data_IF_905695012626
#
_entry.id   IF_905695012626
#
_cell.length_a   1.000
_cell.length_b   1.000
_cell.length_c   1.000
_cell.angle_alpha   90.00
_cell.angle_beta   90.00
_cell.angle_gamma   90.00
#
_symmetry.space_group_name_H-M   'P 1'
#
loop_
_entity.id
_entity.type
_entity.pdbx_description
1 polymer ?
#
# COMPACT_ATOMS: atom_id res chain seq x y z
N UNK A 1 -41.62 21.60 9.13
CA UNK A 1 -41.79 19.81 8.36
C UNK A 1 -40.75 19.95 7.40
N UNK A 2 -40.44 20.80 6.41
CA UNK A 2 -39.66 20.57 5.29
C UNK A 2 -38.07 20.86 5.30
N UNK A 3 -37.92 21.64 6.76
CA UNK A 3 -36.22 21.74 7.25
C UNK A 3 -35.70 20.14 7.77
N UNK A 4 -36.37 19.60 8.30
CA UNK A 4 -36.15 18.11 8.55
C UNK A 4 -35.07 17.36 7.01
N UNK A 5 -36.21 17.08 6.38
CA UNK A 5 -35.78 16.46 4.71
C UNK A 5 -34.59 17.18 4.04
N UNK A 6 -34.37 18.74 4.12
CA UNK A 6 -32.67 19.52 3.89
C UNK A 6 -32.35 18.88 4.66
N UNK A 7 -31.58 18.63 6.19
CA UNK A 7 -30.69 18.47 6.18
C UNK A 7 -30.19 17.19 6.07
N UNK A 8 -31.30 15.99 6.03
CA UNK A 8 -30.34 14.83 5.41
C UNK A 8 -29.66 14.83 4.26
N UNK A 9 -30.21 16.45 3.06
CA UNK A 9 -29.30 15.92 2.12
C UNK A 9 -28.13 16.85 2.12
N UNK A 10 -28.07 17.70 3.13
CA UNK A 10 -26.93 18.42 2.96
C UNK A 10 -25.85 17.41 4.35
N UNK A 11 -26.34 16.98 4.93
CA UNK A 11 -25.31 15.72 5.49
C UNK A 11 -24.55 15.16 4.73
N UNK A 12 -25.20 14.48 3.56
CA UNK A 12 -24.87 13.51 2.63
C UNK A 12 -23.36 13.98 1.85
N UNK A 13 -23.58 14.95 1.54
CA UNK A 13 -22.88 15.46 0.36
C UNK A 13 -21.38 16.31 0.87
N UNK A 14 -21.12 16.60 2.09
CA UNK A 14 -19.82 17.20 2.41
C UNK A 14 -19.00 17.09 3.97
N UNK A 15 -19.68 15.38 4.55
CA UNK A 15 -18.53 15.00 5.61
C UNK A 15 -19.19 13.20 6.07
N UNK A 16 -17.68 12.68 5.11
CA UNK A 16 -17.26 11.45 6.06
C UNK A 16 -17.75 11.38 7.03
N UNK A 17 -17.82 12.27 7.84
CA UNK A 17 -17.97 11.86 9.62
C UNK A 17 -19.08 11.25 10.19
N UNK A 18 -20.05 11.76 9.22
CA UNK A 18 -21.38 11.20 9.47
C UNK A 18 -21.86 10.03 8.37
N UNK A 19 -20.65 9.21 7.92
CA UNK A 19 -20.69 7.88 7.58
C UNK A 19 -19.92 6.75 8.30
N UNK A 20 -21.09 6.79 9.57
CA UNK A 20 -20.49 5.74 11.11
C UNK A 20 -21.29 4.82 10.68
N UNK A 21 -20.88 3.64 10.56
CA UNK A 21 -21.78 2.25 11.44
C UNK A 21 -22.04 2.77 12.62
N UNK A 22 -23.72 2.51 12.68
CA UNK A 22 -24.02 2.19 13.39
C UNK A 22 -25.22 0.88 13.45
N UNK A 23 -24.69 -0.44 13.91
CA UNK A 23 -25.43 -1.58 13.79
C UNK A 23 -26.92 -1.58 14.57
N UNK A 24 -26.71 -1.19 15.34
CA UNK A 24 -27.71 -1.12 16.51
C UNK A 24 -28.89 0.01 15.68
N UNK A 25 -28.73 0.88 15.18
CA UNK A 25 -29.64 2.16 15.06
C UNK A 25 -30.81 1.97 13.93
N UNK A 26 -32.18 1.61 14.56
CA UNK A 26 -33.09 1.25 13.64
C UNK A 26 -34.07 3.27 13.28
N UNK A 27 -33.53 3.99 14.41
CA UNK A 27 -33.87 5.53 13.86
C UNK A 27 -33.05 6.27 12.51
N UNK A 28 -33.72 6.45 11.59
CA UNK A 28 -32.85 7.38 10.37
C UNK A 28 -32.75 8.81 11.01
N UNK A 29 -32.67 9.25 12.33
CA UNK A 29 -32.40 10.91 12.48
C UNK A 29 -31.26 10.54 12.46
N UNK A 30 -30.79 11.86 12.25
CA UNK A 30 -29.00 12.90 12.40
C UNK A 30 -28.97 12.19 13.78
N UNK A 31 -27.53 11.98 13.34
CA UNK A 31 -26.52 11.42 15.30
C UNK A 31 -26.91 9.38 14.84
N UNK A 32 -28.08 9.61 14.40
CA UNK A 32 -28.34 7.78 14.59
C UNK A 32 -28.58 7.63 12.64
N UNK A 33 -27.53 8.29 12.08
CA UNK A 33 -27.48 7.97 10.72
C UNK A 33 -27.50 6.19 10.30
N UNK A 34 -28.51 6.57 9.44
CA UNK A 34 -27.89 4.77 8.80
C UNK A 34 -26.84 4.72 8.50
N UNK A 35 -25.92 3.69 8.91
CA UNK A 35 -24.96 3.02 8.81
C UNK A 35 -25.02 3.22 6.58
N UNK A 36 -23.57 3.65 5.83
CA UNK A 36 -23.83 3.49 4.63
C UNK A 36 -23.78 2.06 4.35
N UNK A 37 -23.85 1.25 5.00
CA UNK A 37 -24.62 -0.59 4.94
C UNK A 37 -26.04 -0.56 5.67
N UNK A 38 -26.61 0.20 5.83
CA UNK A 38 -27.79 0.14 6.28
C UNK A 38 -29.00 0.14 5.28
N UNK A 39 -28.84 0.21 4.12
CA UNK A 39 -29.37 -0.30 3.35
C UNK A 39 -29.32 -1.78 3.27
N UNK A 40 -30.65 -2.31 2.59
CA UNK A 40 -30.50 -3.93 2.08
C UNK A 40 -29.78 -3.79 0.50
N UNK A 41 -28.66 -4.74 0.95
CA UNK A 41 -28.25 -4.91 0.01
C UNK A 41 -29.16 -6.21 -1.04
N UNK A 42 -29.79 -6.35 -1.90
CA UNK A 42 -30.70 -7.20 -2.39
C UNK A 42 -29.92 -8.45 -2.91
N UNK A 43 -29.96 -9.62 -2.17
CA UNK A 43 -28.93 -10.53 -2.34
C UNK A 43 -30.37 -11.76 -2.60
N UNK A 44 -30.92 -11.57 -3.06
CA UNK A 44 -32.41 -12.90 -3.18
C UNK A 44 -32.78 -13.95 -4.23
N UNK A 45 -31.51 -14.03 -4.80
CA UNK A 45 -30.53 -14.84 -6.10
C UNK A 45 -29.74 -16.17 -4.76
N UNK A 46 -29.32 -15.59 -3.72
CA UNK A 46 -28.59 -16.16 -2.54
C UNK A 46 -29.71 -16.92 -1.63
N UNK A 47 -30.61 -16.10 -1.43
CA UNK A 47 -31.63 -16.16 -0.69
C UNK A 47 -31.21 -16.16 0.95
N UNK A 48 -30.10 -14.93 1.41
CA UNK A 48 -30.05 -14.00 2.36
C UNK A 48 -29.84 -12.76 2.02
N UNK A 49 -30.22 -11.64 3.08
CA UNK A 49 -30.26 -10.18 3.29
C UNK A 49 -29.40 -10.14 3.53
N UNK A 50 -28.81 -8.92 3.20
CA UNK A 50 -27.29 -8.58 3.82
C UNK A 50 -27.61 -7.18 4.73
N UNK A 51 -27.48 -7.04 5.69
CA UNK A 51 -27.92 -5.73 6.61
C UNK A 51 -27.35 -4.48 6.16
N UNK A 52 -25.68 -4.93 5.51
CA UNK A 52 -24.78 -3.56 5.11
C UNK A 52 -23.86 -3.77 4.27
N UNK A 53 -23.13 -2.93 3.86
CA UNK A 53 -21.77 -2.51 3.33
C UNK A 53 -21.12 -3.32 3.39
N UNK A 54 -20.93 -3.27 4.95
CA UNK A 54 -19.46 -4.41 5.52
C UNK A 54 -19.64 -6.12 5.39
N UNK A 55 -21.10 -6.36 6.00
CA UNK A 55 -21.57 -7.54 5.83
C UNK A 55 -22.00 -8.01 4.28
N UNK A 56 -21.77 -7.28 3.35
CA UNK A 56 -21.84 -7.42 1.89
C UNK A 56 -20.33 -7.83 1.02
N UNK A 57 -19.44 -7.01 1.74
CA UNK A 57 -18.42 -7.29 1.29
C UNK A 57 -17.34 -8.48 1.99
N UNK A 58 -18.32 -8.51 2.97
CA UNK A 58 -17.44 -9.75 3.99
C UNK A 58 -17.96 -11.38 3.28
N UNK A 59 -19.24 -11.36 2.75
CA UNK A 59 -20.55 -12.39 2.01
C UNK A 59 -19.49 -12.16 0.74
N UNK A 60 -18.90 -11.10 -0.34
CA UNK A 60 -17.83 -11.01 -1.15
C UNK A 60 -16.94 -11.85 -0.78
N UNK A 61 -16.09 -11.91 0.47
CA UNK A 61 -14.92 -11.84 0.39
C UNK A 61 -14.69 -13.68 0.49
N UNK A 62 -15.68 -14.19 1.39
CA UNK A 62 -16.20 -15.70 1.89
C UNK A 62 -16.68 -16.16 0.35
N UNK A 63 -16.88 -15.43 -0.42
CA UNK A 63 -17.58 -16.65 -1.77
C UNK A 63 -16.35 -16.74 -2.91
N UNK A 64 -15.49 -15.25 -2.79
CA UNK A 64 -14.30 -15.15 -3.99
C UNK A 64 -12.98 -15.64 -3.36
N UNK A 65 -13.00 -15.81 -1.98
CA UNK A 65 -11.46 -16.29 -1.62
C UNK A 65 -11.62 -17.86 -1.05
N UNK A 66 -10.79 -18.56 -1.89
CA UNK A 66 -10.70 -19.94 -1.47
C UNK A 66 -10.34 -20.06 -0.06
N UNK A 67 -10.80 -21.15 0.84
CA UNK A 67 -10.42 -21.40 2.46
C UNK A 67 -9.05 -21.90 2.66
N UNK A 68 -8.73 -21.74 3.84
CA UNK A 68 -7.35 -22.36 4.49
C UNK A 68 -7.53 -23.60 3.98
N UNK A 69 -6.66 -24.32 3.41
CA UNK A 69 -6.97 -25.84 2.99
C UNK A 69 -6.92 -26.07 1.54
N UNK A 70 -7.65 -25.15 1.29
CA UNK A 70 -8.14 -25.42 -0.31
C UNK A 70 -7.21 -25.07 -1.22
N UNK A 71 -7.43 -25.56 -2.45
CA UNK A 71 -6.21 -25.80 -3.85
C UNK A 71 -6.82 -24.68 -4.93
N UNK A 72 -6.02 -23.79 -5.10
CA UNK A 72 -6.01 -23.20 -6.38
C UNK A 72 -5.11 -23.91 -7.65
N UNK A 73 -6.05 -23.95 -8.64
CA UNK A 73 -5.03 -24.50 -9.54
C UNK A 73 -5.17 -23.14 -10.71
N UNK A 74 -3.77 -22.46 -11.44
CA UNK A 74 -3.45 -21.48 -12.19
C UNK A 74 -2.41 -22.15 -13.08
N UNK A 75 -1.77 -21.37 -14.14
CA UNK A 75 -1.48 -21.63 -14.72
C UNK A 75 -0.44 -20.42 -15.07
N UNK A 76 -0.33 -19.47 -13.81
CA UNK A 76 0.44 -18.53 -13.44
C UNK A 76 1.59 -19.11 -12.12
N UNK A 77 3.21 -19.01 -12.36
CA UNK A 77 3.74 -19.42 -11.56
C UNK A 77 3.85 -19.12 -10.22
N UNK A 78 3.12 -18.00 -9.83
CA UNK A 78 3.17 -17.35 -8.89
C UNK A 78 1.89 -17.66 -7.73
N UNK A 79 1.23 -17.71 -6.44
CA UNK A 79 0.56 -17.87 -5.85
C UNK A 79 -0.04 -16.08 -6.14
N UNK A 80 -1.55 -16.18 -5.91
CA UNK A 80 -2.32 -14.89 -5.51
C UNK A 80 -2.06 -14.05 -4.51
N UNK A 81 -1.06 -14.48 -3.62
CA UNK A 81 -0.42 -13.68 -2.24
C UNK A 81 0.01 -12.38 -2.76
N UNK A 82 -0.43 -11.39 -1.75
CA UNK A 82 -0.31 -10.02 -1.68
C UNK A 82 1.53 -9.94 -1.78
N UNK A 83 2.37 -8.77 -2.12
CA UNK A 83 3.80 -8.38 -2.43
C UNK A 83 3.80 -7.32 -2.58
N UNK A 84 4.72 -6.60 -1.65
CA UNK A 84 4.95 -5.26 -1.42
C UNK A 84 6.09 -4.88 -2.70
N UNK A 85 6.10 -3.61 -3.31
CA UNK A 85 6.92 -3.35 -4.32
C UNK A 85 8.56 -3.23 -3.70
N UNK A 86 9.65 -3.86 -4.39
CA UNK A 86 10.73 -3.43 -4.30
C UNK A 86 11.59 -2.95 -4.99
N UNK A 87 11.85 -1.57 -4.48
CA UNK A 87 12.86 -0.52 -5.12
C UNK A 87 14.14 -0.59 -5.00
N UNK A 88 15.46 -0.31 -5.42
CA UNK A 88 16.08 0.26 -5.26
C UNK A 88 16.73 1.29 -6.09
N UNK A 89 16.97 2.65 -4.63
CA UNK A 89 17.51 3.81 -4.67
C UNK A 89 19.07 3.79 -5.10
N UNK A 90 19.09 4.39 -5.92
CA UNK A 90 20.97 4.89 -5.93
C UNK A 90 21.11 6.21 -5.72
N UNK A 91 21.94 6.90 -5.23
CA UNK A 91 22.25 7.69 -4.29
C UNK A 91 23.99 8.68 -5.37
N UNK A 92 23.86 9.30 -5.62
CA UNK A 92 24.93 10.09 -6.91
C UNK A 92 25.46 11.61 -6.40
N UNK A 93 26.46 12.03 -6.78
CA UNK A 93 26.59 13.34 -6.83
C UNK A 93 27.15 13.54 -4.81
N UNK A 94 27.33 15.39 -5.90
CA UNK A 94 27.53 15.76 -3.95
C UNK A 94 26.77 17.41 -3.81
N UNK A 95 26.45 17.46 -3.11
CA UNK A 95 25.27 18.72 -2.07
C UNK A 95 25.84 19.83 -2.61
N UNK A 96 25.59 20.95 -3.48
CA UNK A 96 25.95 21.58 -3.97
C UNK A 96 24.91 22.85 -3.57
N UNK A 97 24.44 23.91 -3.45
CA UNK A 97 23.53 24.62 -3.35
C UNK A 97 24.04 26.06 -4.14
N UNK A 98 23.69 26.00 -5.83
CA UNK A 98 24.00 27.17 -6.39
C UNK A 98 23.56 28.12 -6.46
N UNK A 99 22.20 28.15 -6.33
CA UNK A 99 21.09 29.22 -6.04
C UNK A 99 21.38 30.13 -4.80
N UNK A 100 22.32 29.53 -3.54
CA UNK A 100 22.35 30.10 -2.22
C UNK A 100 23.95 29.22 -1.98
N UNK A 101 24.65 30.05 -2.52
CA UNK A 101 25.98 29.32 -1.93
C UNK A 101 26.63 29.98 -0.19
N UNK A 102 25.91 30.82 0.01
CA UNK A 102 25.77 30.88 1.78
C UNK A 102 24.78 30.08 2.72
N UNK A 103 24.23 29.72 2.04
CA UNK A 103 23.53 28.38 3.01
C UNK A 103 23.93 27.30 3.00
N UNK A 104 24.56 27.02 4.02
CA UNK A 104 25.14 26.31 4.52
C UNK A 104 24.73 24.44 4.52
N UNK A 105 23.50 24.67 4.61
CA UNK A 105 22.76 23.71 4.86
C UNK A 105 21.44 23.22 3.79
N UNK A 106 20.87 22.72 2.84
CA UNK A 106 19.70 22.40 1.53
C UNK A 106 18.83 21.54 2.47
N UNK A 107 17.38 21.50 1.98
CA UNK A 107 16.81 20.51 2.27
C UNK A 107 16.67 19.23 0.78
N UNK A 108 16.90 18.38 1.06
CA UNK A 108 15.84 17.26 -0.01
C UNK A 108 15.29 15.90 0.69
N UNK A 109 14.44 16.03 -0.06
CA UNK A 109 12.57 15.38 0.29
C UNK A 109 13.13 14.05 -0.31
N UNK A 110 12.80 12.74 0.49
CA UNK A 110 12.98 11.60 -0.29
C UNK A 110 11.80 10.79 0.23
N UNK A 111 11.04 10.62 -0.45
CA UNK A 111 9.34 9.83 -0.40
C UNK A 111 8.67 10.58 0.72
N UNK A 112 8.62 12.24 0.87
CA UNK A 112 7.97 12.39 1.50
C UNK A 112 8.85 12.79 2.39
N UNK A 113 10.29 12.71 2.83
CA UNK A 113 10.58 12.50 4.08
C UNK A 113 11.70 14.09 3.93
N UNK A 114 12.22 14.90 5.05
CA UNK A 114 12.75 15.65 4.25
C UNK A 114 14.18 15.50 5.42
N UNK A 115 15.34 15.41 4.50
CA UNK A 115 16.57 15.50 5.21
C UNK A 115 17.62 16.69 4.95
N UNK A 116 17.76 17.22 6.30
CA UNK A 116 18.82 18.21 6.06
C UNK A 116 20.39 17.86 6.22
N UNK A 117 20.80 18.56 5.03
CA UNK A 117 22.38 18.06 4.74
C UNK A 117 23.03 19.32 4.50
N UNK A 118 24.17 19.61 4.76
CA UNK A 118 25.73 20.29 4.74
C UNK A 118 25.90 20.15 3.17
N UNK A 119 26.69 21.44 2.30
CA UNK A 119 26.78 22.23 1.14
C UNK A 119 28.20 20.42 1.92
N UNK A 120 28.91 19.67 -0.02
CA UNK A 120 29.65 18.63 -0.26
C UNK A 120 29.23 17.91 0.76
N UNK A 121 28.51 17.33 1.16
CA UNK A 121 27.28 15.90 1.58
C UNK A 121 27.73 15.43 0.44
N UNK A 122 28.19 14.36 0.26
CA UNK A 122 28.17 13.01 -0.96
C UNK A 122 26.47 12.42 -0.70
N UNK A 123 26.73 11.73 -1.93
CA UNK A 123 25.48 11.20 -2.28
C UNK A 123 25.53 9.66 -1.24
N UNK A 124 26.42 9.15 -1.10
CA UNK A 124 26.95 7.94 -0.23
C UNK A 124 26.60 8.55 1.04
N UNK A 125 27.13 9.85 1.66
CA UNK A 125 26.32 10.52 3.22
C UNK A 125 25.19 10.59 3.25
N UNK A 126 24.85 11.08 2.26
CA UNK A 126 22.83 11.16 2.28
C UNK A 126 21.96 9.78 1.92
N UNK A 127 22.84 8.86 1.42
CA UNK A 127 22.23 7.43 1.41
C UNK A 127 22.11 6.74 2.68
N UNK A 128 23.02 7.08 3.63
CA UNK A 128 23.85 6.19 5.20
C UNK A 128 22.33 7.32 6.23
N UNK A 129 22.18 8.83 5.92
CA UNK A 129 20.87 9.22 6.89
C UNK A 129 19.90 8.69 6.28
N UNK A 130 19.58 8.58 4.75
CA UNK A 130 18.23 7.99 4.67
C UNK A 130 17.99 6.53 4.81
N UNK A 131 19.12 6.27 4.87
CA UNK A 131 19.21 4.34 5.32
C UNK A 131 18.44 4.55 6.96
N UNK A 132 19.05 5.45 8.18
CA UNK A 132 19.09 5.27 9.24
C UNK A 132 17.38 5.69 9.44
N UNK A 133 16.91 6.82 8.88
CA UNK A 133 15.62 6.79 9.30
C UNK A 133 14.70 5.89 8.27
N UNK A 134 14.93 5.84 7.21
CA UNK A 134 14.09 4.44 6.81
C UNK A 134 13.91 3.17 7.48
N UNK A 135 14.86 2.77 8.03
CA UNK A 135 15.26 1.39 9.28
C UNK A 135 14.29 1.35 10.22
N UNK A 136 14.05 2.87 10.74
CA UNK A 136 13.39 3.27 12.16
C UNK A 136 11.76 3.07 11.30
N UNK A 137 11.24 3.30 10.48
CA UNK A 137 10.16 3.32 9.66
C UNK A 137 9.97 1.49 9.54
N UNK A 138 10.61 1.24 9.03
CA UNK A 138 10.56 -0.24 8.62
C UNK A 138 10.50 -0.99 10.20
N UNK A 139 11.36 -0.59 11.55
CA UNK A 139 11.14 -1.28 12.76
C UNK A 139 9.82 -1.13 13.70
N UNK A 140 9.17 0.07 13.10
CA UNK A 140 7.37 0.44 13.27
C UNK A 140 6.70 0.35 12.35
N UNK A 141 7.17 -0.89 11.40
CA UNK A 141 6.08 -1.11 10.33
C UNK A 141 5.10 -0.08 9.63
N UNK A 142 6.12 0.89 8.94
CA UNK A 142 5.51 1.98 8.59
C UNK A 142 6.20 2.38 7.10
N UNK A 143 5.67 2.07 6.36
CA UNK A 143 5.92 2.13 4.91
C UNK A 143 6.84 1.38 4.37
N UNK A 144 7.68 0.91 5.16
CA UNK A 144 8.87 -0.47 4.55
C UNK A 144 8.29 -1.72 5.32
N UNK A 145 8.54 -2.86 4.97
CA UNK A 145 8.76 -3.89 6.09
C UNK A 145 10.96 -4.45 5.93
N UNK A 146 10.87 -4.10 5.34
CA UNK A 146 12.41 -4.18 4.86
C UNK A 146 13.08 -2.75 4.55
N UNK A 147 14.34 -2.44 4.62
CA UNK A 147 15.63 -1.76 4.11
C UNK A 147 17.09 -2.00 4.37
N UNK A 148 17.56 -2.48 3.23
CA UNK A 148 19.28 -2.64 2.85
C UNK A 148 19.85 -1.82 2.49
N UNK A 149 20.94 -1.70 2.53
CA UNK A 149 22.57 -1.20 1.80
C UNK A 149 23.03 -1.94 0.70
N UNK A 150 22.91 -1.52 0.05
CA UNK A 150 23.68 -2.54 -1.23
C UNK A 150 24.65 -1.28 -2.25
N UNK A 151 25.27 -2.26 -3.24
CA UNK A 151 26.30 -1.43 -4.06
C UNK A 151 27.33 -1.54 -3.09
N UNK A 152 28.67 -1.67 -3.64
CA UNK A 152 30.29 -1.70 -3.29
C UNK A 152 30.82 -0.29 -2.84
N UNK A 153 29.99 0.80 -3.13
CA UNK A 153 30.06 1.90 -2.47
C UNK A 153 29.02 2.16 -1.38
N UNK A 154 28.35 1.30 -0.85
CA UNK A 154 26.82 1.88 0.18
C UNK A 154 26.00 2.87 -0.28
N UNK A 155 26.06 2.94 -1.60
CA UNK A 155 25.55 3.79 -2.69
C UNK A 155 23.96 3.69 -2.94
N UNK A 156 23.53 2.50 -2.64
CA UNK A 156 22.66 1.98 -2.96
C UNK A 156 21.42 1.80 -1.39
N UNK A 157 20.22 1.45 -1.88
CA UNK A 157 19.32 1.47 -0.27
C UNK A 157 17.91 0.25 -1.77
N UNK A 158 17.99 -0.98 -0.91
CA UNK A 158 16.84 -1.39 -1.08
C UNK A 158 15.81 -1.68 -0.26
N UNK A 159 14.50 -1.56 -0.75
CA UNK A 159 13.48 -0.75 0.02
C UNK A 159 12.20 -1.74 -0.21
N UNK A 160 11.68 -2.32 0.81
CA UNK A 160 10.59 -3.31 0.75
C UNK A 160 9.37 -3.13 1.40
N UNK A 161 8.49 -1.94 0.57
CA UNK A 161 7.56 -1.37 0.86
C UNK A 161 6.42 -2.76 1.44
N UNK A 162 5.68 -2.12 2.37
CA UNK A 162 4.58 -2.71 3.29
C UNK A 162 3.26 -2.90 2.42
N UNK A 163 3.01 -2.16 1.57
CA UNK A 163 1.32 -1.90 0.71
C UNK A 163 1.96 -3.04 -0.33
N UNK A 164 0.37 -3.33 -1.28
CA UNK A 164 0.73 -3.93 -2.06
C UNK A 164 0.32 -3.33 -2.91
N UNK A 165 0.62 -2.23 -3.33
CA UNK A 165 0.27 -0.74 -4.09
C UNK A 165 1.13 -0.30 -5.00
N UNK A 166 1.19 -0.42 -5.98
CA UNK A 166 2.14 -0.03 -7.38
C UNK A 166 2.54 1.59 -6.64
N UNK A 167 4.19 1.83 -6.42
CA UNK A 167 4.90 3.19 -6.73
C UNK A 167 5.43 3.66 -7.85
N UNK A 168 5.51 4.86 -8.21
CA UNK A 168 6.36 4.94 -8.91
C UNK A 168 7.76 4.98 -8.85
N UNK A 169 8.62 4.81 -9.64
CA UNK A 169 9.91 4.52 -9.11
C UNK A 169 10.88 6.43 -8.67
N UNK A 170 11.56 6.38 -7.68
CA UNK A 170 12.11 7.65 -7.17
C UNK A 170 13.12 8.32 -7.79
N UNK A 171 12.36 9.59 -8.34
CA UNK A 171 13.36 10.75 -9.57
C UNK A 171 13.86 11.67 -8.51
N UNK A 172 14.75 11.74 -8.05
CA UNK A 172 15.24 13.33 -7.65
C UNK A 172 16.66 14.01 -8.45
N UNK A 173 16.70 14.89 -8.75
CA UNK A 173 17.74 15.89 -9.53
C UNK A 173 17.75 17.48 -8.54
N UNK A 174 18.23 17.09 -7.73
CA UNK A 174 18.30 18.72 -6.36
C UNK A 174 19.79 18.85 -6.06
N UNK A 175 19.75 19.98 -6.30
CA UNK A 175 21.37 20.50 -5.37
C UNK A 175 22.34 19.19 -5.28
N UNK A 176 22.45 19.20 -6.62
CA UNK A 176 23.81 18.38 -7.45
C UNK A 176 24.11 17.21 -6.88
N UNK A 177 23.06 16.66 -5.89
CA UNK A 177 22.32 15.13 -5.64
C UNK A 177 21.74 14.38 -6.58
N UNK A 178 21.74 13.46 -7.43
CA UNK A 178 21.09 12.89 -7.90
C UNK A 178 20.06 11.16 -7.36
N UNK A 179 19.59 11.20 -7.37
CA UNK A 179 18.70 9.51 -6.51
C UNK A 179 17.62 8.98 -7.81
N UNK A 180 18.17 7.85 -7.99
CA UNK A 180 17.45 7.32 -9.07
C UNK A 180 16.87 6.06 -8.35
N UNK A 181 15.49 5.83 -8.46
CA UNK A 181 14.44 4.71 -8.13
C UNK A 181 14.73 3.53 -9.25
N UNK A 182 14.82 2.12 -8.89
CA UNK A 182 14.53 1.35 -9.75
C UNK A 182 13.53 -0.01 -9.42
N UNK A 183 12.47 -0.16 -9.73
CA UNK A 183 11.29 -1.42 -9.51
C UNK A 183 12.43 -2.65 -9.74
N UNK A 184 12.46 -3.64 -8.87
CA UNK A 184 13.15 -4.73 -8.76
C UNK A 184 12.33 -5.47 -9.13
N UNK A 185 11.10 -5.48 -8.01
CA UNK A 185 9.69 -6.60 -8.09
C UNK A 185 8.52 -5.47 -7.75
N UNK A 186 7.68 -5.01 -9.18
CA UNK A 186 6.29 -4.40 -9.22
C UNK A 186 5.76 -5.05 -7.54
N UNK A 187 4.80 -4.69 -6.52
CA UNK A 187 3.89 -5.11 -5.87
C UNK A 187 2.26 -5.57 -6.39
N UNK A 188 1.99 -6.39 -6.37
CA UNK A 188 1.03 -7.16 -6.66
C UNK A 188 0.12 -7.04 -5.66
N UNK A 189 -1.04 -7.24 -5.88
CA UNK A 189 -2.53 -7.20 -5.08
C UNK A 189 -2.65 -8.84 -4.93
N UNK A 190 -3.14 -9.22 -3.60
CA UNK A 190 -3.43 -10.37 -3.87
C UNK A 190 -4.25 -10.66 -2.42
N UNK A 191 -4.45 -11.78 -1.36
CA UNK A 191 -4.46 -12.32 -0.45
C UNK A 191 -4.41 -13.32 0.05
N UNK A 192 -4.22 -13.62 1.42
CA UNK A 192 -3.51 -15.14 2.28
C UNK A 192 -2.50 -15.24 2.10
N UNK A 193 -2.15 -16.11 2.68
CA UNK A 193 -0.31 -17.36 2.43
C UNK A 193 -0.66 -18.06 1.86
N UNK A 194 0.11 -18.85 0.91
CA UNK A 194 0.04 -20.00 -0.13
C UNK A 194 1.27 -20.57 0.03
N UNK A 195 0.92 -21.72 -0.27
CA UNK A 195 2.29 -22.86 -0.68
C UNK A 195 2.24 -23.55 -1.76
N UNK A 196 3.12 -23.62 -3.01
CA UNK A 196 3.18 -24.35 -3.85
C UNK A 196 3.23 -25.68 -3.49
N UNK A 197 2.26 -26.53 -4.34
CA UNK A 197 2.04 -28.36 -3.71
C UNK A 197 2.76 -29.23 -4.99
N UNK A 198 2.52 -28.39 -6.09
CA UNK A 198 3.13 -29.31 -7.27
C UNK A 198 2.77 -28.61 -8.22
N UNK A 199 3.13 -29.32 -9.76
CA UNK A 199 3.55 -28.58 -11.05
C UNK A 199 3.21 -29.78 -11.63
N UNK A 200 2.43 -29.67 -12.92
CA UNK A 200 1.92 -30.33 -14.03
C UNK A 200 2.11 -29.72 -15.44
N UNK A 201 2.56 -30.53 -16.33
CA UNK A 201 2.25 -30.26 -17.76
C UNK A 201 1.05 -30.65 -18.69
N UNK A 202 0.39 -30.40 -18.68
CA UNK A 202 -0.91 -30.46 -19.17
C UNK A 202 -1.38 -29.56 -20.80
N UNK A 203 -1.38 -30.11 -21.63
CA UNK A 203 -2.08 -29.23 -22.79
C UNK A 203 -1.43 -28.43 -23.66
N UNK A 204 -0.07 -28.51 -23.37
CA UNK A 204 1.04 -27.32 -23.54
C UNK A 204 1.21 -26.37 -22.64
N UNK A 205 0.66 -26.44 -21.14
CA UNK A 205 0.66 -25.51 -20.19
C UNK A 205 0.88 -26.23 -19.57
N UNK A 206 2.06 -25.40 -18.32
CA UNK A 206 2.66 -25.62 -16.65
C UNK A 206 1.64 -24.94 -16.12
N UNK A 207 0.85 -26.18 -15.73
CA UNK A 207 -0.38 -26.17 -14.40
C UNK A 207 0.47 -26.02 -13.07
N UNK A 208 0.21 -25.17 -12.12
CA UNK A 208 0.24 -24.36 -10.67
C UNK A 208 -0.67 -25.00 -9.70
N UNK A 209 -0.38 -25.83 -8.78
CA UNK A 209 -1.11 -26.25 -7.94
C UNK A 209 -0.85 -25.03 -6.45
N UNK A 210 -1.33 -24.52 -6.13
CA UNK A 210 -1.09 -23.66 -4.67
C UNK A 210 -2.25 -24.12 -3.73
N UNK A 211 -2.07 -24.28 -2.73
CA UNK A 211 -2.57 -24.47 -0.68
C UNK A 211 -2.75 -23.28 -0.43
N UNK A 212 -4.05 -22.59 -0.11
CA UNK A 212 -3.84 -21.83 0.90
C UNK A 212 -3.52 -22.34 2.13
N UNK A 213 -2.95 -21.16 2.80
CA UNK A 213 -2.10 -21.70 4.72
C UNK A 213 -2.30 -20.93 5.67
N UNK A 214 -3.01 -20.05 5.03
CA UNK A 214 -3.51 -18.83 6.00
C UNK A 214 -4.07 -17.49 5.33
#
# INVERSE_FOLDING_TARGET
MISKTRSKASVFSSDAAFISYDPGSKDPVIGNARPIGGLNVDQSRKGSFINNVQSAIDDLYTLSMLRIGDVLVSTNSTPPQAAGQIETLSFSGTVNNQHNPEAKKVSIEVLGYPFIVDNGTSGVSLCEKVHTKFQELATKNILFTEVKRKGSGNDQLELHYIDAIPHEATSINKYGITITGNIDSPARAGYGSWSKIGTEDKFGETINYFKRIA
#
